data_IF_365840891106
#
_entry.id   IF_365840891106
#
_cell.length_a   1.000
_cell.length_b   1.000
_cell.length_c   1.000
_cell.angle_alpha   90.00
_cell.angle_beta   90.00
_cell.angle_gamma   90.00
#
_symmetry.space_group_name_H-M   'P 1'
#
loop_
_entity.id
_entity.type
_entity.pdbx_description
1 polymer ?
#
# COMPACT_ATOMS: atom_id res chain seq x y z
N UNK A 1 -7.13 -69.97 -34.80
CA UNK A 1 -6.13 -70.37 -35.86
C UNK A 1 -7.44 -70.16 -37.15
N UNK A 2 -6.74 -70.07 -38.01
CA UNK A 2 -5.75 -69.10 -38.36
C UNK A 2 -6.07 -68.35 -39.85
N UNK A 3 -5.26 -67.11 -40.43
CA UNK A 3 -4.06 -66.86 -41.18
C UNK A 3 -4.06 -66.13 -41.55
N UNK A 4 -2.45 -64.92 -41.08
CA UNK A 4 -2.26 -63.93 -41.64
C UNK A 4 -1.67 -64.53 -43.44
N UNK A 5 -1.91 -63.71 -44.34
CA UNK A 5 -0.95 -62.32 -44.59
C UNK A 5 -1.04 -61.59 -45.68
N UNK A 6 -0.36 -60.65 -45.73
CA UNK A 6 1.01 -60.43 -46.62
C UNK A 6 1.32 -58.98 -46.63
N UNK A 7 2.38 -58.41 -46.53
CA UNK A 7 3.54 -57.45 -46.48
C UNK A 7 3.56 -56.88 -47.48
N UNK A 8 4.28 -55.22 -47.74
CA UNK A 8 4.73 -54.94 -48.80
C UNK A 8 5.57 -53.40 -48.22
N UNK A 9 6.63 -53.53 -48.06
CA UNK A 9 7.69 -52.18 -48.42
C UNK A 9 7.66 -51.18 -49.21
N UNK A 10 7.64 -50.36 -48.43
CA UNK A 10 8.91 -49.18 -49.12
C UNK A 10 8.68 -47.52 -48.27
N UNK A 11 9.74 -47.45 -48.96
CA UNK A 11 10.62 -46.05 -49.06
C UNK A 11 10.31 -44.86 -47.91
N UNK A 12 11.65 -44.54 -47.35
CA UNK A 12 12.53 -43.33 -46.92
C UNK A 12 12.79 -42.36 -48.04
N UNK A 13 12.00 -41.09 -47.52
CA UNK A 13 12.85 -39.95 -48.00
C UNK A 13 13.30 -38.79 -47.22
N UNK A 14 14.40 -38.17 -46.99
CA UNK A 14 14.81 -37.38 -45.78
C UNK A 14 14.21 -35.47 -46.20
N UNK A 15 14.29 -35.25 -45.32
CA UNK A 15 14.72 -33.50 -44.68
C UNK A 15 14.43 -32.59 -45.36
N UNK A 16 14.04 -30.91 -45.17
CA UNK A 16 13.92 -30.61 -43.48
C UNK A 16 13.32 -28.98 -43.50
N UNK A 17 13.00 -28.79 -42.10
CA UNK A 17 12.45 -27.46 -41.39
C UNK A 17 11.38 -26.75 -42.02
N UNK A 18 10.68 -26.20 -41.03
CA UNK A 18 9.89 -24.76 -40.84
C UNK A 18 8.81 -24.89 -40.92
N UNK A 19 8.28 -24.26 -39.77
CA UNK A 19 6.72 -24.06 -39.07
C UNK A 19 6.37 -23.22 -38.05
N UNK A 20 6.94 -22.45 -37.84
CA UNK A 20 6.69 -21.57 -36.11
C UNK A 20 5.23 -21.36 -36.58
N UNK A 21 4.41 -22.01 -35.40
CA UNK A 21 2.73 -21.26 -35.02
C UNK A 21 3.02 -21.58 -33.74
N UNK A 22 3.00 -20.51 -33.00
CA UNK A 22 3.45 -20.45 -31.60
C UNK A 22 2.35 -19.81 -31.25
N UNK A 23 1.47 -19.80 -29.84
CA UNK A 23 0.45 -18.46 -29.67
C UNK A 23 -0.82 -19.28 -29.98
N UNK A 24 -1.45 -20.23 -29.44
CA UNK A 24 -2.59 -20.10 -29.21
C UNK A 24 -1.97 -20.68 -27.03
N UNK A 25 -1.90 -19.48 -26.54
CA UNK A 25 -1.54 -20.38 -25.20
C UNK A 25 -3.35 -19.89 -24.84
N UNK A 26 -4.25 -21.58 -25.16
CA UNK A 26 -5.49 -21.54 -24.05
C UNK A 26 -4.78 -21.24 -22.52
N UNK A 27 -5.45 -20.46 -21.87
CA UNK A 27 -5.38 -20.24 -20.51
C UNK A 27 -6.55 -21.60 -19.92
N UNK A 28 -5.61 -22.32 -19.84
CA UNK A 28 -5.93 -24.03 -19.34
C UNK A 28 -6.11 -22.89 -17.61
N UNK A 29 -7.66 -23.76 -17.40
CA UNK A 29 -7.83 -24.05 -15.75
C UNK A 29 -6.77 -24.29 -14.89
N UNK A 30 -6.64 -23.33 -14.73
CA UNK A 30 -5.26 -23.96 -13.27
C UNK A 30 -5.73 -24.52 -12.02
N UNK A 31 -5.58 -25.84 -11.91
CA UNK A 31 -6.50 -26.85 -10.99
C UNK A 31 -5.23 -26.97 -9.83
N UNK A 32 -4.53 -26.23 -9.38
CA UNK A 32 -3.47 -26.55 -8.56
C UNK A 32 -3.72 -25.32 -7.37
N UNK A 33 -4.02 -25.43 -6.54
CA UNK A 33 -3.58 -24.46 -5.47
C UNK A 33 -2.42 -23.91 -5.31
N UNK A 34 -2.65 -22.45 -5.19
CA UNK A 34 -0.80 -21.84 -5.03
C UNK A 34 0.02 -22.73 -3.59
N UNK A 35 0.73 -23.28 -4.02
CA UNK A 35 1.59 -24.17 -3.26
C UNK A 35 2.25 -23.43 -2.29
N UNK A 36 2.19 -23.74 -0.83
CA UNK A 36 2.28 -22.53 0.73
C UNK A 36 1.57 -21.81 0.84
N UNK A 37 0.41 -21.61 0.33
CA UNK A 37 -0.82 -21.03 0.88
C UNK A 37 -1.55 -21.93 1.39
N UNK A 38 -2.91 -21.15 2.55
CA UNK A 38 -3.97 -21.46 2.77
C UNK A 38 -5.30 -21.93 1.88
N UNK A 39 -5.65 -22.56 2.32
CA UNK A 39 -6.95 -22.39 1.17
C UNK A 39 -8.01 -21.55 1.12
N UNK A 40 -8.54 -20.79 0.59
CA UNK A 40 -9.41 -19.75 1.26
C UNK A 40 -10.73 -20.57 2.33
N UNK A 41 -11.00 -20.16 3.28
CA UNK A 41 -11.84 -20.37 4.15
C UNK A 41 -11.27 -22.05 5.17
N UNK A 42 -10.02 -22.28 4.56
CA UNK A 42 -9.45 -23.53 5.31
C UNK A 42 -9.80 -23.79 7.06
N UNK A 43 -10.25 -24.07 7.91
CA UNK A 43 -10.35 -24.44 9.05
C UNK A 43 -9.47 -24.63 9.37
N UNK A 44 -8.55 -25.14 9.58
CA UNK A 44 -6.97 -25.38 10.16
C UNK A 44 -5.92 -24.01 10.10
N UNK A 45 -6.28 -23.46 9.13
CA UNK A 45 -5.55 -22.20 9.75
C UNK A 45 -5.66 -21.46 10.62
N UNK A 46 -4.94 -21.16 11.14
CA UNK A 46 -4.47 -20.56 12.56
C UNK A 46 -5.30 -19.58 12.93
N UNK A 47 -6.54 -19.21 13.93
CA UNK A 47 -6.80 -18.23 14.79
C UNK A 47 -6.25 -17.30 14.58
N UNK A 48 -6.51 -15.77 14.49
CA UNK A 48 -6.25 -14.82 14.95
C UNK A 48 -5.84 -14.69 16.82
N UNK A 49 -5.30 -14.56 17.15
CA UNK A 49 -5.06 -14.24 18.73
C UNK A 49 -5.95 -12.96 19.23
N UNK A 50 -7.07 -13.14 20.34
CA UNK A 50 -7.86 -12.59 20.93
C UNK A 50 -7.24 -11.08 21.79
N UNK A 51 -7.28 -10.12 21.55
CA UNK A 51 -6.63 -8.83 22.06
C UNK A 51 -8.46 -8.13 22.48
N UNK A 52 -8.31 -7.94 23.69
CA UNK A 52 -9.14 -6.46 24.63
C UNK A 52 -9.06 -5.47 23.97
N UNK A 53 -9.99 -5.06 23.18
CA UNK A 53 -9.83 -3.32 22.92
C UNK A 53 -9.92 -2.61 24.23
N UNK A 54 -9.11 -1.18 24.24
CA UNK A 54 -9.19 -0.20 25.28
C UNK A 54 -11.04 0.13 25.28
N UNK A 55 -11.60 0.59 26.30
CA UNK A 55 -12.92 0.87 26.16
C UNK A 55 -13.40 2.46 25.59
N UNK A 56 -12.39 3.08 25.58
CA UNK A 56 -12.33 4.36 24.76
C UNK A 56 -11.55 4.34 23.56
N UNK A 57 -12.57 4.31 22.28
CA UNK A 57 -11.55 4.36 20.82
C UNK A 57 -12.78 4.39 19.64
N UNK A 58 -14.13 4.65 20.00
CA UNK A 58 -15.09 4.39 18.87
C UNK A 58 -15.89 5.25 18.18
N UNK A 59 -15.44 6.64 18.24
CA UNK A 59 -15.99 8.04 18.23
C UNK A 59 -15.00 9.05 17.35
N UNK A 60 -14.31 8.45 16.06
CA UNK A 60 -13.75 9.58 15.99
C UNK A 60 -14.49 10.58 15.04
N UNK A 61 -15.10 11.55 15.63
CA UNK A 61 -15.81 12.44 14.83
C UNK A 61 -15.26 12.66 13.14
N UNK A 62 -15.89 13.45 12.22
CA UNK A 62 -15.38 13.47 10.63
C UNK A 62 -14.87 14.43 10.70
N UNK A 63 -13.44 14.95 10.65
CA UNK A 63 -12.67 16.03 10.32
C UNK A 63 -13.74 16.82 9.09
N UNK A 64 -12.81 18.02 9.22
CA UNK A 64 -13.77 19.50 8.64
C UNK A 64 -13.69 19.28 7.04
N UNK A 65 -12.86 18.11 6.67
CA UNK A 65 -12.90 18.06 4.96
C UNK A 65 -13.35 16.66 4.83
N UNK A 66 -13.79 16.22 5.94
CA UNK A 66 -15.12 14.70 5.03
C UNK A 66 -15.68 14.61 4.75
N UNK A 67 -16.50 13.86 3.89
CA UNK A 67 -17.33 13.23 3.03
C UNK A 67 -18.03 12.37 4.16
N UNK A 68 -19.33 13.33 4.67
CA UNK A 68 -19.76 12.57 5.86
C UNK A 68 -20.97 11.48 5.10
N UNK A 69 -20.95 10.42 5.03
CA UNK A 69 -22.35 9.46 4.23
C UNK A 69 -23.07 8.96 5.35
N UNK A 70 -23.23 9.23 6.71
CA UNK A 70 -24.00 8.70 7.82
C UNK A 70 -24.25 9.48 9.08
N UNK A 71 -24.74 10.35 9.52
CA UNK A 71 -24.76 11.29 10.12
C UNK A 71 -26.02 10.88 11.45
N UNK A 72 -26.76 9.78 11.31
CA UNK A 72 -27.56 9.63 12.15
C UNK A 72 -28.96 10.20 11.25
N UNK A 73 -29.33 10.86 10.78
CA UNK A 73 -30.72 11.27 10.23
C UNK A 73 -31.34 11.02 9.37
N UNK A 74 -30.17 10.36 7.62
CA UNK A 74 -31.22 10.31 6.76
C UNK A 74 -30.03 9.13 6.10
N UNK A 75 -30.62 8.25 4.74
CA UNK A 75 -30.05 7.75 4.01
C UNK A 75 -29.66 8.08 2.31
N UNK A 76 -29.34 9.89 2.58
CA UNK A 76 -29.04 10.55 1.50
C UNK A 76 -28.02 10.48 0.70
N UNK A 77 -26.77 10.14 1.52
CA UNK A 77 -25.65 9.90 0.49
C UNK A 77 -26.13 8.09 -0.11
N UNK A 78 -26.52 7.53 0.20
CA UNK A 78 -26.76 6.31 -0.26
C UNK A 78 -27.80 5.94 -1.01
N UNK A 79 -28.05 4.66 -2.40
CA UNK A 79 -28.85 4.23 -2.80
C UNK A 79 -29.02 2.70 -2.71
N UNK A 80 -30.31 2.16 -3.31
CA UNK A 80 -30.30 0.61 -2.95
C UNK A 80 -30.35 -0.33 -4.02
N UNK A 81 -29.25 -0.80 -4.92
CA UNK A 81 -29.68 -1.49 -6.26
C UNK A 81 -30.61 -2.19 -6.34
N UNK A 82 -31.31 -2.93 -5.12
CA UNK A 82 -32.51 -3.39 -5.38
C UNK A 82 -33.97 -2.87 -5.10
N UNK A 83 -33.79 -1.60 -4.92
CA UNK A 83 -34.97 -0.62 -4.42
C UNK A 83 -35.57 -0.89 -3.60
N UNK A 84 -35.13 -1.70 -2.89
CA UNK A 84 -35.94 -1.64 -1.32
C UNK A 84 -34.43 -0.80 -0.16
N UNK A 85 -35.27 -0.13 0.51
CA UNK A 85 -34.63 0.61 1.53
C UNK A 85 -34.41 -0.29 3.03
N UNK A 86 -33.00 0.39 3.54
CA UNK A 86 -32.95 -0.02 4.88
C UNK A 86 -33.08 1.12 5.47
N UNK A 87 -33.47 0.77 6.76
CA UNK A 87 -34.23 2.12 7.54
C UNK A 87 -33.14 2.74 8.43
N UNK A 88 -33.88 4.16 8.80
CA UNK A 88 -32.90 4.91 10.26
C UNK A 88 -33.87 4.65 11.19
N UNK A 89 -32.98 4.18 12.62
CA UNK A 89 -33.78 4.02 13.45
C UNK A 89 -32.79 4.80 14.63
N UNK A 90 -33.42 5.49 15.95
CA UNK A 90 -32.89 6.48 16.64
C UNK A 90 -31.20 6.21 16.53
N UNK A 91 -31.24 7.23 15.48
CA UNK A 91 -29.88 7.96 14.75
C UNK A 91 -29.08 6.68 14.52
N UNK A 92 -29.67 5.64 14.21
CA UNK A 92 -28.60 4.56 13.57
C UNK A 92 -29.49 3.90 12.20
N UNK A 93 -28.06 3.50 11.17
CA UNK A 93 -28.86 2.93 9.78
C UNK A 93 -28.98 1.18 10.31
N UNK A 94 -30.32 0.33 10.19
CA UNK A 94 -30.39 -0.61 9.97
C UNK A 94 -30.27 -1.21 8.73
N UNK A 95 -29.73 -2.32 8.76
CA UNK A 95 -30.10 -3.39 7.57
C UNK A 95 -31.46 -4.04 7.82
N UNK A 96 -32.03 -4.05 6.69
CA UNK A 96 -33.36 -4.75 7.01
C UNK A 96 -33.14 -6.14 5.92
N UNK A 97 -33.27 -7.03 6.90
CA UNK A 97 -32.75 -8.68 6.05
C UNK A 97 -33.74 -8.64 4.65
N UNK A 98 -33.06 -9.20 3.52
CA UNK A 98 -33.76 -9.47 2.37
C UNK A 98 -33.98 -7.94 1.50
N UNK A 99 -33.43 -7.22 2.11
CA UNK A 99 -33.23 -6.04 1.21
C UNK A 99 -32.62 -5.84 0.06
N UNK A 100 -31.67 -6.70 0.71
CA UNK A 100 -30.21 -6.28 -0.84
C UNK A 100 -29.47 -5.31 -0.16
N UNK A 101 -28.07 -4.89 -0.21
CA UNK A 101 -26.85 -4.43 -0.27
C UNK A 101 -27.13 -2.99 -0.26
N UNK A 102 -26.77 -1.89 0.40
CA UNK A 102 -27.07 -0.39 -0.29
C UNK A 102 -25.19 -0.05 -0.50
N UNK A 103 -25.10 1.25 -1.93
CA UNK A 103 -24.30 1.81 -1.62
C UNK A 103 -24.19 2.98 -2.09
N UNK A 104 -23.07 3.57 -1.70
CA UNK A 104 -23.18 5.30 -1.77
C UNK A 104 -23.19 5.44 -3.47
N UNK A 105 -24.00 6.57 -3.06
CA UNK A 105 -24.54 8.18 -4.94
C UNK A 105 -23.00 8.22 -5.65
N UNK A 106 -22.30 8.55 -4.43
CA UNK A 106 -20.51 8.68 -4.61
C UNK A 106 -20.03 7.75 -4.96
N UNK A 107 -18.86 8.00 -5.71
CA UNK A 107 -17.75 6.84 -6.35
C UNK A 107 -16.16 7.40 -5.90
N UNK A 108 -15.79 6.41 -5.10
CA UNK A 108 -14.61 6.78 -4.55
C UNK A 108 -13.16 6.21 -5.33
N UNK A 109 -11.33 6.53 -5.00
CA UNK A 109 -10.58 5.58 -5.11
C UNK A 109 -9.99 5.79 -4.03
N UNK A 110 -8.61 6.70 -4.04
CA UNK A 110 -8.18 6.41 -2.53
C UNK A 110 -8.81 7.10 -1.23
N UNK A 111 -9.02 6.47 -0.21
CA UNK A 111 -9.71 6.88 0.80
C UNK A 111 -9.18 6.73 2.04
N UNK A 112 -9.56 7.40 3.44
CA UNK A 112 -9.49 7.41 4.57
C UNK A 112 -11.17 7.30 4.93
N UNK A 113 -11.15 5.59 5.45
CA UNK A 113 -12.96 5.52 6.07
C UNK A 113 -13.11 5.75 7.42
N UNK A 114 -13.84 5.73 8.33
CA UNK A 114 -14.14 5.63 9.41
C UNK A 114 -16.02 4.86 9.59
N UNK A 115 -16.11 4.32 9.85
CA UNK A 115 -17.42 3.11 10.42
C UNK A 115 -17.53 2.66 11.01
N UNK A 116 -18.66 2.55 12.15
CA UNK A 116 -18.89 2.56 13.19
C UNK A 116 -20.54 1.59 12.79
N UNK A 117 -20.20 0.18 13.68
CA UNK A 117 -21.41 -1.22 13.43
C UNK A 117 -21.61 -1.78 14.73
N UNK A 118 -22.55 -2.14 14.70
CA UNK A 118 -22.95 -3.16 15.83
C UNK A 118 -23.94 -4.04 15.36
N UNK A 119 -23.30 -5.59 15.82
CA UNK A 119 -24.02 -6.97 15.19
C UNK A 119 -25.36 -6.41 16.13
N UNK A 120 -26.51 -7.49 15.96
CA UNK A 120 -27.32 -8.02 16.50
C UNK A 120 -27.68 -8.07 17.70
N UNK A 121 -28.39 -8.40 18.73
CA UNK A 121 -28.50 -8.21 20.25
C UNK A 121 -29.78 -8.63 20.29
N UNK A 122 -30.01 -10.08 21.01
CA UNK A 122 -29.34 -10.93 20.82
C UNK A 122 -28.74 -12.08 20.06
N UNK A 123 -27.48 -11.82 19.52
CA UNK A 123 -26.77 -12.69 18.63
C UNK A 123 -27.69 -14.11 18.24
N UNK A 124 -28.06 -14.19 16.68
CA UNK A 124 -28.59 -15.37 15.90
C UNK A 124 -27.48 -15.76 14.92
N UNK A 125 -27.81 -17.20 15.27
CA UNK A 125 -26.65 -18.09 14.15
C UNK A 125 -24.94 -18.48 14.48
N UNK A 126 -24.35 -19.13 13.92
CA UNK A 126 -23.20 -19.12 14.25
C UNK A 126 -22.35 -19.46 12.70
N UNK A 127 -20.90 -19.36 12.77
CA UNK A 127 -20.05 -19.19 11.68
C UNK A 127 -20.16 -18.16 11.10
N UNK A 128 -20.67 -18.00 9.88
CA UNK A 128 -20.91 -16.65 8.83
C UNK A 128 -22.41 -16.35 8.97
N UNK A 129 -22.60 -17.49 9.69
CA UNK A 129 -24.13 -16.71 9.43
C UNK A 129 -24.42 -16.30 10.82
N UNK A 130 -23.91 -15.15 11.59
CA UNK A 130 -23.73 -15.06 12.75
C UNK A 130 -23.62 -13.16 12.68
N UNK A 131 -24.70 -12.00 12.38
CA UNK A 131 -24.37 -11.02 12.65
C UNK A 131 -23.40 -10.45 11.28
N UNK A 132 -23.60 -11.09 10.03
CA UNK A 132 -22.63 -11.01 8.65
C UNK A 132 -23.28 -9.91 8.07
N UNK A 133 -22.59 -9.10 7.67
CA UNK A 133 -22.48 -8.04 6.93
C UNK A 133 -20.86 -7.96 6.17
N UNK A 134 -20.20 -6.57 5.64
CA UNK A 134 -19.35 -6.44 4.81
C UNK A 134 -19.09 -5.03 4.36
N UNK A 135 -18.08 -4.65 4.20
CA UNK A 135 -17.53 -3.48 4.01
C UNK A 135 -17.34 -3.34 2.20
N UNK A 136 -17.85 -2.79 1.54
CA UNK A 136 -17.07 -3.24 0.16
C UNK A 136 -16.46 -2.03 -0.20
N UNK A 137 -15.07 -2.52 -0.43
CA UNK A 137 -14.25 -1.01 -1.05
C UNK A 137 -13.95 -0.85 -2.22
N UNK A 138 -14.76 -0.07 -3.47
CA UNK A 138 -14.60 0.51 -4.51
C UNK A 138 -16.18 -0.81 -4.80
N UNK A 139 -16.79 -1.15 -3.80
CA UNK A 139 -17.75 -2.22 -4.64
C UNK A 139 -17.10 -3.85 -4.77
N UNK A 140 -15.70 -4.06 -4.30
CA UNK A 140 -14.59 -4.85 -4.98
C UNK A 140 -13.85 -5.61 -3.94
N UNK A 141 -13.94 -5.23 -2.67
CA UNK A 141 -12.48 -5.41 -1.94
C UNK A 141 -13.24 -5.33 -0.12
N UNK A 142 -13.97 -6.61 0.36
CA UNK A 142 -14.76 -6.77 1.61
C UNK A 142 -13.71 -6.71 2.33
N UNK A 143 -14.11 -5.59 3.45
CA UNK A 143 -13.66 -6.07 5.00
C UNK A 143 -15.11 -6.66 5.88
N UNK A 144 -14.23 -7.38 6.22
CA UNK A 144 -15.33 -8.30 6.56
C UNK A 144 -16.17 -7.54 8.08
N UNK A 145 -17.37 -8.09 7.84
CA UNK A 145 -18.23 -7.08 9.72
C UNK A 145 -18.97 -8.83 9.80
N UNK A 146 -18.84 -9.03 11.26
CA UNK A 146 -19.15 -10.47 11.70
C UNK A 146 -19.33 -10.38 13.24
N UNK A 147 -20.08 -11.27 14.27
CA UNK A 147 -20.03 -11.18 15.00
C UNK A 147 -18.97 -11.97 15.55
N UNK A 148 -17.65 -11.93 15.80
CA UNK A 148 -16.65 -12.84 15.86
C UNK A 148 -16.39 -12.52 17.59
N UNK A 149 -17.20 -11.89 18.46
CA UNK A 149 -16.84 -12.21 19.94
C UNK A 149 -17.21 -13.67 19.90
N UNK A 150 -16.00 -14.20 20.66
CA UNK A 150 -16.27 -15.76 21.74
C UNK A 150 -17.56 -16.75 20.06
N UNK A 151 -17.12 -16.32 18.75
CA UNK A 151 -17.80 -16.93 18.09
C UNK A 151 -16.73 -17.37 17.27
N UNK A 152 -16.89 -19.10 16.72
CA UNK A 152 -15.98 -19.60 15.87
C UNK A 152 -16.25 -19.22 14.56
N UNK A 153 -15.49 -19.07 13.22
CA UNK A 153 -15.55 -19.21 11.81
C UNK A 153 -14.30 -19.80 11.23
N UNK A 154 -14.02 -19.98 10.05
CA UNK A 154 -12.72 -19.95 9.33
C UNK A 154 -11.98 -18.39 9.08
N UNK A 155 -11.03 -18.25 9.74
CA UNK A 155 -9.96 -17.63 9.98
C UNK A 155 -9.75 -16.07 8.90
N UNK A 156 -9.81 -16.15 7.48
CA UNK A 156 -10.17 -15.07 7.05
C UNK A 156 -11.42 -15.04 6.53
N UNK A 157 -12.49 -15.40 7.42
CA UNK A 157 -13.38 -14.54 7.59
C UNK A 157 -14.64 -14.09 8.55
N UNK A 158 -13.52 -13.95 9.85
CA UNK A 158 -13.45 -13.15 10.75
C UNK A 158 -13.79 -11.65 10.94
N UNK A 159 -14.43 -10.76 11.32
CA UNK A 159 -14.34 -9.61 11.44
C UNK A 159 -13.16 -8.57 11.21
N UNK A 160 -13.33 -7.51 10.49
CA UNK A 160 -11.73 -7.42 10.00
C UNK A 160 -10.68 -8.21 8.97
N UNK A 161 -11.26 -9.51 8.55
CA UNK A 161 -10.31 -9.58 7.78
C UNK A 161 -10.64 -9.05 6.05
N UNK A 162 -9.59 -9.19 5.62
CA UNK A 162 -9.99 -9.20 3.87
C UNK A 162 -10.22 -10.40 3.59
N UNK A 163 -11.54 -10.00 3.27
CA UNK A 163 -12.65 -11.59 2.80
C UNK A 163 -11.99 -12.52 2.27
N UNK A 164 -11.76 -13.65 2.53
CA UNK A 164 -11.51 -15.04 1.98
C UNK A 164 -9.96 -14.95 1.81
N UNK A 165 -8.75 -13.88 2.07
CA UNK A 165 -7.68 -13.80 1.55
C UNK A 165 -6.61 -13.63 2.90
N UNK A 166 -7.14 -12.70 3.71
CA UNK A 166 -6.04 -12.56 5.02
C UNK A 166 -6.72 -12.12 5.86
N UNK A 167 -6.88 -13.04 7.36
CA UNK A 167 -7.45 -13.04 8.34
C UNK A 167 -6.85 -11.71 8.94
N UNK A 168 -7.43 -11.10 10.19
CA UNK A 168 -7.23 -10.09 10.62
C UNK A 168 -5.62 -10.82 11.97
N UNK A 169 -5.27 -9.77 11.61
CA UNK A 169 -4.04 -10.14 12.81
C UNK A 169 -4.17 -10.35 13.63
N UNK A 170 -5.13 -9.71 14.58
CA UNK A 170 -5.93 -10.47 15.50
C UNK A 170 -7.50 -9.90 15.81
N UNK A 171 -8.11 -10.66 16.42
CA UNK A 171 -9.56 -10.68 16.52
C UNK A 171 -9.80 -9.78 17.65
N UNK A 172 -10.13 -8.05 17.67
CA UNK A 172 -10.72 -7.45 18.31
C UNK A 172 -12.13 -6.90 18.50
N UNK A 173 -12.92 -7.65 18.59
CA UNK A 173 -14.08 -7.96 18.60
C UNK A 173 -15.01 -7.75 19.91
N UNK A 174 -15.88 -6.92 20.01
CA UNK A 174 -16.51 -6.91 21.64
C UNK A 174 -17.98 -7.26 21.23
N UNK A 175 -18.28 -7.51 22.91
CA UNK A 175 -19.94 -8.12 22.60
C UNK A 175 -21.13 -7.69 21.54
N UNK A 176 -21.51 -8.72 21.05
CA UNK A 176 -23.07 -7.86 20.35
C UNK A 176 -23.60 -7.21 20.73
N UNK A 177 -24.31 -6.24 19.75
CA UNK A 177 -24.94 -5.15 20.19
C UNK A 177 -24.08 -3.93 20.74
N UNK A 178 -22.86 -3.66 21.26
CA UNK A 178 -21.63 -3.48 21.54
C UNK A 178 -21.40 -2.32 19.56
N UNK A 179 -20.94 -1.12 19.73
CA UNK A 179 -20.34 -0.46 18.64
C UNK A 179 -18.89 -1.33 18.66
N UNK A 180 -18.35 -1.45 17.65
CA UNK A 180 -17.14 -1.75 16.35
C UNK A 180 -16.92 -0.43 15.81
N UNK A 181 -15.85 -0.17 15.67
CA UNK A 181 -15.32 0.90 14.97
C UNK A 181 -13.68 0.35 13.69
N UNK A 182 -14.72 0.94 12.77
CA UNK A 182 -13.18 0.45 11.54
C UNK A 182 -12.58 1.86 11.29
N UNK A 183 -11.19 2.13 11.51
CA UNK A 183 -10.31 2.91 10.38
C UNK A 183 -9.59 2.37 9.17
N UNK A 184 -10.00 2.60 8.53
CA UNK A 184 -9.73 2.27 7.02
C UNK A 184 -8.79 2.94 6.36
N UNK A 185 -7.59 2.90 5.71
CA UNK A 185 -6.92 3.19 4.72
C UNK A 185 -6.49 2.17 3.44
N UNK A 186 -7.12 3.16 2.32
CA UNK A 186 -7.63 2.14 1.28
C UNK A 186 -6.63 2.85 -0.06
N UNK A 187 -5.72 2.04 -0.81
CA UNK A 187 -5.41 2.81 -2.24
C UNK A 187 -5.70 1.56 -2.70
N UNK A 188 -6.17 2.44 -4.43
CA UNK A 188 -6.88 1.26 -5.02
C UNK A 188 -6.25 0.37 -6.38
N UNK A 189 -6.36 -0.35 -6.89
CA UNK A 189 -5.61 -1.01 -8.13
C UNK A 189 -5.20 0.42 -9.10
N UNK A 190 -3.96 0.26 -9.46
CA UNK A 190 -3.73 0.82 -10.93
C UNK A 190 -3.47 0.13 -12.21
N UNK A 191 -3.77 0.32 -12.69
CA UNK A 191 -3.54 0.41 -14.54
C UNK A 191 -3.18 1.13 -15.23
N UNK A 192 -2.13 0.85 -16.23
CA UNK A 192 -2.01 1.18 -17.57
C UNK A 192 -2.78 1.16 -18.56
N UNK A 193 -2.80 2.22 -19.40
CA UNK A 193 -3.80 2.08 -20.58
C UNK A 193 -3.90 1.15 -21.57
N UNK A 194 -2.92 0.02 -21.38
CA UNK A 194 -3.86 -1.16 -21.78
C UNK A 194 -4.36 -1.81 -20.90
N UNK A 195 -4.68 -1.81 -19.70
CA UNK A 195 -5.64 -2.35 -18.91
C UNK A 195 -4.68 -3.45 -17.95
N UNK A 196 -3.49 -2.89 -18.15
CA UNK A 196 -2.20 -4.35 -17.09
C UNK A 196 -2.07 -3.56 -15.78
N UNK A 197 -2.15 -4.41 -14.98
CA UNK A 197 -1.87 -3.83 -13.55
C UNK A 197 -0.64 -3.22 -12.80
N UNK A 198 -0.81 -2.16 -12.60
CA UNK A 198 0.63 -1.20 -12.20
C UNK A 198 1.06 -1.53 -10.93
N UNK A 199 -0.67 -1.25 -10.00
CA UNK A 199 0.04 -1.43 -8.50
C UNK A 199 -1.24 -2.24 -8.13
N UNK A 200 -0.83 -3.31 -7.37
CA UNK A 200 -2.06 -4.13 -6.55
C UNK A 200 -2.70 -3.10 -5.51
N UNK A 201 -4.32 -3.23 -5.18
CA UNK A 201 -4.81 -2.33 -4.28
C UNK A 201 -3.75 -2.48 -2.95
N UNK A 202 -3.82 -1.55 -1.70
CA UNK A 202 -3.39 -1.75 -0.83
C UNK A 202 -4.97 -1.78 0.60
N UNK A 203 -4.61 -2.06 1.68
CA UNK A 203 -5.41 -2.28 2.83
C UNK A 203 -5.23 -2.07 4.17
N UNK A 204 -5.47 -0.73 5.18
CA UNK A 204 -4.78 -1.35 6.21
C UNK A 204 -6.19 -1.15 6.72
N UNK A 205 -6.63 -1.81 8.02
CA UNK A 205 -7.28 -1.39 8.95
C UNK A 205 -7.24 -1.99 10.41
N UNK A 206 -7.74 -0.65 11.31
CA UNK A 206 -8.08 -0.44 12.65
C UNK A 206 -8.98 -0.89 13.20
N UNK A 207 -9.43 -2.16 13.92
CA UNK A 207 -10.47 -2.25 14.65
C UNK A 207 -10.61 -2.04 15.61
N UNK A 208 -10.97 -1.32 16.04
CA UNK A 208 -11.54 -0.83 17.73
C UNK A 208 -9.71 -0.13 18.07
N UNK A 209 -9.12 0.86 17.43
CA UNK A 209 -7.93 1.18 17.51
C UNK A 209 -7.11 -0.15 17.07
N UNK A 210 -7.00 -1.11 17.30
CA UNK A 210 -6.05 -1.96 17.12
C UNK A 210 -5.77 -2.81 15.51
N UNK A 211 -4.64 -2.25 15.25
CA UNK A 211 -4.29 -2.51 13.60
C UNK A 211 -4.50 -4.20 13.16
N UNK A 212 -5.13 -4.42 12.57
CA UNK A 212 -6.05 -6.04 12.10
C UNK A 212 -5.31 -6.07 10.94
N UNK A 213 -5.12 -5.37 10.22
CA UNK A 213 -4.57 -5.01 8.52
C UNK A 213 -3.39 -4.22 8.31
N UNK A 214 -2.16 -4.39 7.93
CA UNK A 214 -1.29 -3.95 7.62
C UNK A 214 -0.75 -3.84 6.34
N UNK A 215 -0.78 -2.60 5.18
CA UNK A 215 -1.17 -2.14 4.14
C UNK A 215 -0.92 -4.13 3.34
N UNK A 216 -1.74 -4.58 3.46
CA UNK A 216 -2.09 -5.91 2.89
C UNK A 216 -2.20 -5.89 1.41
N UNK A 217 -1.36 -6.49 0.67
CA UNK A 217 -1.81 -6.36 -1.05
C UNK A 217 -2.77 -7.69 -0.85
N UNK A 218 -4.38 -6.94 -1.45
CA UNK A 218 -5.33 -8.30 -1.79
C UNK A 218 -4.67 -9.31 -3.13
N UNK A 219 -5.36 -10.41 -3.38
CA UNK A 219 -4.75 -11.13 -4.29
C UNK A 219 -6.01 -10.51 -6.15
N UNK A 220 -6.76 -9.79 -5.26
CA UNK A 220 -7.89 -9.26 -6.53
C UNK A 220 -8.99 -9.34 -5.46
N UNK A 221 -10.10 -8.54 -6.36
CA UNK A 221 -11.45 -8.25 -5.55
C UNK A 221 -11.61 -9.64 -4.72
N UNK A 222 -12.39 -9.44 -3.85
CA UNK A 222 -12.79 -10.78 -3.08
C UNK A 222 -14.35 -10.79 -3.27
N UNK A 223 -14.11 -12.63 -3.53
CA UNK A 223 -15.44 -13.30 -3.85
C UNK A 223 -15.49 -14.64 -3.23
N UNK A 224 -16.50 -15.05 -2.72
CA UNK A 224 -16.87 -17.02 -2.50
C UNK A 224 -16.36 -17.73 -3.40
N UNK A 225 -15.97 -18.52 -2.55
CA UNK A 225 -15.25 -19.72 -3.41
C UNK A 225 -13.40 -19.28 -4.10
N UNK A 226 -13.88 -18.30 -4.72
CA UNK A 226 -12.03 -17.45 -5.41
C UNK A 226 -12.63 -16.88 -5.28
N UNK A 227 -11.13 -15.65 -4.97
CA UNK A 227 -10.84 -14.57 -5.51
C UNK A 227 -10.48 -14.04 -6.64
N UNK A 228 -11.05 -13.09 -7.60
CA UNK A 228 -11.42 -12.73 -8.96
C UNK A 228 -9.83 -12.06 -9.21
N UNK A 229 -9.31 -12.53 -10.50
CA UNK A 229 -8.51 -11.34 -11.31
C UNK A 229 -8.25 -10.07 -10.94
N UNK A 230 -7.25 -9.32 -10.60
CA UNK A 230 -7.78 -7.57 -10.92
C UNK A 230 -8.31 -7.50 -12.46
N UNK A 231 -8.99 -6.78 -12.68
CA UNK A 231 -9.53 -5.90 -13.83
C UNK A 231 -9.94 -4.62 -13.87
N UNK A 232 -9.69 -3.66 -14.70
CA UNK A 232 -9.69 -2.48 -15.21
C UNK A 232 -11.46 -1.95 -14.79
N UNK A 233 -11.36 -1.95 -13.55
CA UNK A 233 -13.03 -1.45 -13.69
C UNK A 233 -13.32 0.15 -13.24
N UNK A 234 -12.10 0.57 -13.98
CA UNK A 234 -12.58 2.44 -13.83
C UNK A 234 -11.56 2.81 -12.34
N UNK A 235 -11.55 3.81 -12.32
CA UNK A 235 -10.39 4.22 -11.11
C UNK A 235 -11.19 4.92 -9.87
N UNK A 236 -12.82 4.88 -9.65
CA UNK A 236 -13.37 5.01 -8.88
C UNK A 236 -14.63 4.04 -8.71
N UNK A 237 -15.03 3.87 -7.30
CA UNK A 237 -15.90 2.56 -7.18
C UNK A 237 -16.89 3.47 -5.94
N UNK A 238 -17.79 2.84 -5.71
CA UNK A 238 -18.82 2.99 -4.52
C UNK A 238 -18.30 2.25 -3.24
N UNK A 239 -18.36 2.62 -2.38
CA UNK A 239 -18.73 1.81 -0.99
C UNK A 239 -20.04 1.15 -0.73
N UNK A 240 -19.71 0.26 -0.86
CA UNK A 240 -21.15 -0.92 -0.48
C UNK A 240 -21.43 -1.87 1.09
N UNK A 241 -22.51 -1.79 1.82
CA UNK A 241 -22.99 -2.64 2.45
C UNK A 241 -23.88 -3.75 2.44
N UNK A 242 -23.26 -4.75 2.80
CA UNK A 242 -24.09 -6.17 2.48
C UNK A 242 -24.89 -6.64 3.31
N UNK A 243 -26.07 -6.64 2.78
CA UNK A 243 -27.00 -7.60 3.51
C UNK A 243 -26.56 -9.05 3.33
N UNK A 244 -26.78 -9.44 4.44
CA UNK A 244 -26.49 -11.15 4.77
C UNK A 244 -27.43 -11.47 5.70
N UNK A 245 -28.72 -11.02 5.39
CA UNK A 245 -29.69 -11.69 6.90
C UNK A 245 -29.84 -10.99 8.16
N UNK A 246 -28.85 -10.27 8.24
CA UNK A 246 -28.49 -10.06 9.71
C UNK A 246 -28.76 -8.61 9.96
N UNK A 247 -29.47 -8.21 10.86
CA UNK A 247 -29.84 -6.71 11.02
C UNK A 247 -28.64 -5.99 12.04
N UNK A 248 -27.74 -6.12 11.06
CA UNK A 248 -26.23 -5.28 11.97
C UNK A 248 -27.03 -3.68 11.19
N UNK A 249 -26.38 -2.41 12.42
CA UNK A 249 -26.30 -1.50 12.41
C UNK A 249 -24.91 -0.56 12.71
N UNK A 250 -25.79 0.35 11.98
CA UNK A 250 -24.77 1.51 11.35
C UNK A 250 -24.50 3.08 12.04
N UNK A 251 -23.59 3.21 12.34
CA UNK A 251 -23.22 4.90 12.49
C UNK A 251 -22.16 5.41 12.20
N UNK A 252 -21.95 7.09 12.20
CA UNK A 252 -20.65 7.76 12.12
C UNK A 252 -19.82 7.17 10.79
N UNK A 253 -20.62 7.38 9.58
CA UNK A 253 -19.77 6.83 8.74
C UNK A 253 -19.52 7.80 7.96
N UNK A 254 -17.99 8.17 7.35
CA UNK A 254 -17.41 9.44 6.54
C UNK A 254 -16.62 9.12 6.35
N UNK A 255 -15.59 9.09 5.11
CA UNK A 255 -14.76 9.39 4.37
C UNK A 255 -13.88 10.87 4.21
N UNK A 256 -12.59 10.88 3.74
CA UNK A 256 -11.53 11.57 3.01
C UNK A 256 -10.97 11.05 2.04
N UNK A 257 -11.46 11.70 0.74
CA UNK A 257 -10.15 11.07 -0.70
C UNK A 257 -8.86 11.39 -0.37
N UNK A 258 -8.24 10.61 -0.21
CA UNK A 258 -6.42 10.67 0.08
C UNK A 258 -6.02 11.54 -1.22
N UNK A 259 -4.65 12.20 -1.65
CA UNK A 259 -4.76 12.56 -2.41
C UNK A 259 -3.53 11.54 -3.33
N UNK A 260 -3.82 11.23 -4.85
CA UNK A 260 -3.40 10.32 -5.43
C UNK A 260 -1.60 10.84 -5.12
N UNK A 261 -0.78 10.29 -4.99
CA UNK A 261 0.79 10.64 -4.80
C UNK A 261 1.56 9.82 -6.18
N UNK A 262 1.15 10.46 -7.27
CA UNK A 262 2.11 9.83 -8.77
C UNK A 262 3.87 9.93 -8.06
N UNK A 263 4.68 9.15 -8.27
CA UNK A 263 5.59 9.45 -8.26
C UNK A 263 6.15 10.92 -8.85
N UNK A 264 6.71 11.48 -8.24
CA UNK A 264 6.87 13.25 -8.87
C UNK A 264 7.60 12.51 -10.02
N UNK A 265 7.59 13.36 -11.27
CA UNK A 265 8.87 13.24 -12.08
C UNK A 265 9.53 13.98 -11.71
N UNK A 266 10.85 13.53 -11.29
CA UNK A 266 11.95 14.27 -10.66
C UNK A 266 12.83 14.32 -12.28
N UNK A 267 13.15 15.77 -13.03
CA UNK A 267 13.68 16.29 -13.65
C UNK A 267 15.62 16.00 -13.42
N UNK A 268 15.82 15.18 -14.11
CA UNK A 268 16.90 15.42 -13.42
C UNK A 268 18.14 15.79 -14.25
N UNK A 269 17.86 17.51 -14.04
CA UNK A 269 18.98 18.34 -14.65
C UNK A 269 20.22 18.88 -13.83
N UNK A 270 20.31 17.55 -12.99
CA UNK A 270 22.05 17.67 -12.65
C UNK A 270 22.92 17.82 -13.50
N UNK A 271 23.88 19.13 -13.41
CA UNK A 271 25.44 18.90 -14.13
C UNK A 271 25.72 17.50 -14.26
N UNK A 272 26.42 16.90 -15.64
CA UNK A 272 27.13 15.33 -15.53
C UNK A 272 28.60 16.05 -14.75
N UNK A 273 28.59 14.96 -14.08
CA UNK A 273 30.62 14.92 -13.45
C UNK A 273 31.73 15.15 -14.54
N UNK A 274 32.67 15.24 -14.15
CA UNK A 274 33.60 15.55 -15.01
C UNK A 274 34.76 15.06 -14.56
N UNK A 275 35.71 14.33 -15.36
CA UNK A 275 36.74 13.37 -14.73
C UNK A 275 37.99 14.94 -14.04
N UNK A 276 38.44 14.68 -12.85
CA UNK A 276 39.52 15.69 -12.47
C UNK A 276 40.62 14.88 -12.38
N UNK A 277 41.93 14.98 -12.46
CA UNK A 277 43.25 14.48 -12.08
C UNK A 277 43.29 14.49 -10.56
N UNK A 278 44.25 13.22 -10.11
CA UNK A 278 44.68 13.49 -8.66
C UNK A 278 45.06 14.45 -8.06
N UNK A 279 46.01 14.59 -8.99
CA UNK A 279 46.86 16.03 -8.46
C UNK A 279 46.20 17.67 -8.25
N UNK A 280 44.64 17.40 -8.54
CA UNK A 280 43.72 18.43 -8.61
C UNK A 280 42.95 18.26 -7.52
N UNK A 281 42.65 17.13 -7.36
CA UNK A 281 42.05 16.71 -6.20
C UNK A 281 42.47 16.34 -4.60
N UNK A 282 43.87 16.51 -5.13
CA UNK A 282 44.75 16.18 -3.73
C UNK A 282 44.67 17.74 -3.27
N UNK A 283 44.56 18.88 -3.77
CA UNK A 283 44.62 20.03 -3.32
C UNK A 283 42.90 20.83 -2.50
N UNK A 284 42.06 19.82 -2.91
CA UNK A 284 41.07 20.26 -2.31
C UNK A 284 41.21 19.13 -0.47
N UNK A 285 41.89 18.01 -0.43
CA UNK A 285 42.06 17.36 0.55
C UNK A 285 42.31 18.19 1.92
N UNK A 286 41.78 18.12 3.21
CA UNK A 286 42.36 18.52 4.51
C UNK A 286 41.51 18.35 5.46
N UNK A 287 41.26 19.39 6.19
CA UNK A 287 40.34 19.42 7.12
C UNK A 287 39.69 21.09 7.00
N UNK A 288 38.56 21.05 7.31
CA UNK A 288 37.77 22.27 7.01
C UNK A 288 36.73 22.77 8.31
N UNK A 289 37.14 24.00 8.68
CA UNK A 289 36.34 24.67 10.07
C UNK A 289 34.97 24.93 9.48
N UNK A 290 33.53 24.49 10.52
CA UNK A 290 32.38 24.57 10.21
C UNK A 290 32.13 25.72 10.37
N UNK A 291 33.11 26.52 11.00
CA UNK A 291 32.34 27.89 11.56
C UNK A 291 33.62 28.94 12.48
N UNK A 292 33.49 30.04 12.17
CA UNK A 292 34.62 30.47 12.21
C UNK A 292 35.49 31.01 13.87
N UNK A 293 34.05 29.94 14.90
CA UNK A 293 34.93 29.89 16.10
C UNK A 293 36.37 29.25 16.87
N UNK A 294 36.81 29.56 17.93
CA UNK A 294 38.23 29.13 18.29
C UNK A 294 38.14 27.38 18.44
N UNK A 295 36.96 26.74 18.77
CA UNK A 295 36.77 25.07 18.55
C UNK A 295 36.06 24.85 17.87
N UNK A 296 35.80 25.48 16.89
CA UNK A 296 34.85 24.88 15.74
C UNK A 296 34.74 23.56 15.25
N UNK A 297 33.88 22.77 15.06
CA UNK A 297 33.82 21.48 14.55
C UNK A 297 34.43 21.59 13.07
N UNK A 298 35.46 20.23 13.03
CA UNK A 298 35.81 20.21 11.32
C UNK A 298 35.32 19.04 11.16
N UNK A 299 34.92 19.29 9.73
CA UNK A 299 35.16 18.35 8.47
C UNK A 299 35.93 18.08 7.99
N UNK A 300 36.41 16.77 7.18
CA UNK A 300 37.71 16.03 6.87
C UNK A 300 37.17 15.65 5.43
N UNK A 301 38.00 16.47 4.22
CA UNK A 301 38.05 16.11 2.89
C UNK A 301 39.05 15.55 2.82
N UNK A 302 38.63 13.74 1.93
CA UNK A 302 40.05 12.57 1.63
C UNK A 302 40.19 12.80 0.18
N UNK A 303 40.77 12.16 -0.27
CA UNK A 303 41.23 11.78 -1.50
C UNK A 303 41.06 10.48 -1.56
N UNK A 304 40.51 9.88 -2.26
CA UNK A 304 39.91 8.18 -2.61
C UNK A 304 39.99 7.77 -3.95
N UNK A 305 41.37 7.28 -4.04
CA UNK A 305 41.60 6.94 -5.43
C UNK A 305 41.25 8.00 -6.61
N UNK A 306 40.57 8.47 -7.43
CA UNK A 306 39.89 9.14 -8.03
C UNK A 306 38.95 9.96 -7.86
N UNK A 307 38.33 10.31 -6.68
CA UNK A 307 37.45 11.20 -6.23
C UNK A 307 37.93 11.38 -4.69
N UNK A 308 36.47 12.90 -4.64
CA UNK A 308 37.14 12.95 -3.04
C UNK A 308 35.67 12.62 -2.02
N UNK A 309 35.81 12.47 -0.82
CA UNK A 309 35.20 12.30 0.41
C UNK A 309 34.96 12.93 1.21
N UNK A 310 33.95 13.64 2.02
CA UNK A 310 33.70 14.75 2.92
C UNK A 310 33.33 13.32 3.81
N UNK A 311 34.14 13.74 5.49
CA UNK A 311 33.70 13.26 7.10
C UNK A 311 32.97 14.66 7.31
N UNK A 312 32.19 14.48 8.18
CA UNK A 312 31.38 15.56 8.93
C UNK A 312 31.71 14.95 10.58
N UNK A 313 31.91 15.20 11.30
CA UNK A 313 32.21 15.39 12.78
C UNK A 313 31.04 14.71 13.78
N UNK A 314 29.62 14.62 13.23
CA UNK A 314 28.69 14.18 13.63
C UNK A 314 28.23 13.37 12.71
N UNK A 315 29.36 12.76 11.60
CA UNK A 315 28.74 12.22 10.66
C UNK A 315 29.84 10.96 10.47
N UNK A 316 29.76 9.52 11.12
CA UNK A 316 30.81 8.62 11.03
C UNK A 316 30.94 7.96 9.76
N UNK A 317 29.91 8.01 8.83
CA UNK A 317 30.55 7.66 7.35
C UNK A 317 30.66 8.60 6.44
N UNK A 318 32.00 8.51 5.17
CA UNK A 318 31.75 9.53 4.69
C UNK A 318 31.01 9.83 3.76
N UNK A 319 30.65 11.26 2.87
CA UNK A 319 29.81 11.02 1.55
C UNK A 319 30.84 11.70 0.59
N UNK A 320 31.06 10.66 -0.85
CA UNK A 320 31.09 11.43 -1.87
C UNK A 320 30.93 12.32 -2.73
N UNK A 321 32.08 13.18 -3.04
CA UNK A 321 31.54 14.66 -3.70
C UNK A 321 31.89 14.41 -5.32
N UNK A 322 31.16 14.24 -5.95
CA UNK A 322 30.81 14.57 -7.64
C UNK A 322 31.21 15.67 -8.05
N UNK A 323 32.79 15.33 -8.90
CA UNK A 323 33.30 16.81 -9.40
C UNK A 323 32.09 17.22 -10.59
N UNK A 324 32.02 18.52 -10.53
CA UNK A 324 30.72 19.43 -11.38
C UNK A 324 32.18 20.28 -12.81
N UNK A 325 32.84 20.99 -11.75
CA UNK A 325 33.87 21.44 -12.45
C UNK A 325 34.97 21.18 -11.37
N UNK A 326 36.46 22.05 -11.81
CA UNK A 326 37.19 22.37 -11.47
C UNK A 326 37.50 22.58 -9.91
N UNK A 327 36.54 23.19 -9.80
CA UNK A 327 35.91 24.01 -8.17
C UNK A 327 34.69 23.77 -7.89
N UNK A 328 33.68 23.16 -8.39
CA UNK A 328 32.37 22.97 -7.75
C UNK A 328 32.39 21.17 -7.79
N UNK A 329 31.90 20.59 -6.19
CA UNK A 329 31.65 19.36 -6.49
C UNK A 329 29.83 19.36 -5.98
N UNK A 330 29.15 18.05 -6.17
CA UNK A 330 28.05 18.35 -6.11
C UNK A 330 27.65 16.60 -5.03
N UNK A 331 26.54 17.18 -4.08
CA UNK A 331 26.43 15.43 -3.55
C UNK A 331 25.77 14.63 -4.40
N UNK A 332 25.71 13.54 -4.22
CA UNK A 332 24.94 12.64 -5.38
C UNK A 332 23.38 12.22 -4.88
N UNK A 333 23.34 12.89 -3.70
CA UNK A 333 21.97 12.15 -3.17
C UNK A 333 21.09 13.43 -2.45
N UNK A 334 22.03 14.41 -2.22
CA UNK A 334 21.09 15.51 -1.67
C UNK A 334 21.25 16.88 -2.81
N UNK A 335 20.00 17.77 -2.80
CA UNK A 335 21.16 19.10 -3.13
C UNK A 335 21.84 19.88 -2.44
N UNK A 336 23.00 19.76 -2.84
CA UNK A 336 24.73 20.03 -1.89
C UNK A 336 25.11 20.43 -2.66
N UNK A 337 26.11 21.50 -2.92
CA UNK A 337 26.84 21.94 -3.52
C UNK A 337 28.41 22.51 -2.86
N UNK A 338 29.16 21.79 -3.38
CA UNK A 338 30.73 22.76 -2.79
C UNK A 338 30.84 23.12 -3.42
N UNK A 339 31.61 24.53 -3.44
CA UNK A 339 32.47 25.35 -3.87
C UNK A 339 33.74 26.04 -3.43
N UNK A 340 34.86 25.45 -4.30
CA UNK A 340 35.86 25.54 -3.61
C UNK A 340 36.52 27.17 -3.56
N UNK A 341 37.30 28.06 -2.49
CA UNK A 341 37.66 28.92 -2.95
C UNK A 341 39.07 29.13 -3.09
N UNK A 342 39.44 29.62 -3.79
CA UNK A 342 41.07 29.58 -4.03
C UNK A 342 41.51 31.38 -3.71
N UNK A 343 42.95 31.33 -3.22
CA UNK A 343 43.73 32.71 -3.05
C UNK A 343 44.13 32.94 -5.03
N UNK A 344 45.05 34.22 -4.67
CA UNK A 344 45.30 34.38 -6.26
C UNK A 344 46.84 33.75 -6.31
N UNK A 345 47.50 32.69 -5.35
CA UNK A 345 48.61 31.79 -5.96
C UNK A 345 47.84 30.90 -5.98
N UNK A 346 46.13 30.22 -6.56
CA UNK A 346 45.49 29.25 -6.84
C UNK A 346 45.50 28.32 -5.19
N UNK A 347 46.26 28.34 -3.85
CA UNK A 347 45.73 28.00 -2.96
C UNK A 347 44.49 27.57 -2.35
N UNK A 348 43.89 26.27 -2.20
CA UNK A 348 42.38 26.53 -1.70
C UNK A 348 42.19 26.74 -0.48
N UNK A 349 41.77 28.10 0.09
CA UNK A 349 41.53 28.16 1.17
C UNK A 349 39.75 28.05 2.06
N UNK A 350 39.28 27.65 1.13
CA UNK A 350 37.90 27.21 1.54
C UNK A 350 37.05 26.77 1.10
N UNK A 351 35.96 26.28 1.01
CA UNK A 351 34.43 25.96 0.82
C UNK A 351 33.32 26.84 1.05
N UNK A 352 32.55 27.58 -0.32
CA UNK A 352 31.02 27.84 0.49
C UNK A 352 30.09 26.09 -0.04
N UNK A 353 29.77 26.01 0.73
CA UNK A 353 28.39 24.79 0.96
C UNK A 353 27.50 25.30 0.81
N UNK A 354 26.49 25.04 0.37
CA UNK A 354 25.01 24.90 0.59
C UNK A 354 24.69 23.63 0.52
N UNK A 355 23.44 23.39 1.00
CA UNK A 355 22.35 22.24 1.24
C UNK A 355 20.92 22.86 1.51
N UNK A 356 20.21 22.59 0.54
CA UNK A 356 19.00 23.02 0.05
C UNK A 356 18.65 24.39 0.47
N UNK A 357 18.18 24.80 1.26
CA UNK A 357 18.17 26.39 1.40
C UNK A 357 19.13 26.85 2.56
N UNK A 358 20.14 26.51 3.00
CA UNK A 358 21.38 26.65 3.58
C UNK A 358 22.37 27.03 3.38
N UNK A 359 23.05 27.90 3.74
CA UNK A 359 24.37 27.98 3.25
C UNK A 359 25.46 27.85 3.83
N UNK A 360 26.65 28.02 4.19
CA UNK A 360 28.10 27.19 4.89
C UNK A 360 29.25 27.95 4.58
N UNK A 361 30.20 28.81 5.21
CA UNK A 361 31.14 29.05 4.34
C UNK A 361 32.13 28.29 5.93
N UNK A 362 33.09 27.38 4.87
CA UNK A 362 34.11 26.34 5.28
C UNK A 362 35.09 27.13 5.14
N UNK A 363 36.44 27.23 6.11
CA UNK A 363 37.59 27.23 6.13
C UNK A 363 38.41 26.34 5.97
N UNK A 364 39.33 26.39 5.28
CA UNK A 364 40.77 25.22 5.29
C UNK A 364 41.12 25.53 6.26
N UNK A 365 41.96 24.46 7.17
CA UNK A 365 43.04 24.93 8.08
C UNK A 365 43.96 24.14 7.64
N UNK A 366 45.17 25.24 8.05
CA UNK A 366 46.40 25.45 7.29
C UNK A 366 46.57 25.17 5.80
N UNK A 367 45.66 26.06 4.87
CA UNK A 367 45.35 25.93 3.64
C UNK A 367 46.35 25.90 2.34
#
# INVERSE_FOLDING_TARGET
MPLSPRSKLACAFLIPLSGLFACLAADGIRTEAPVGRWRQHDVQRPKPKVVEPADAGIATKPPKDAIVLFDGTNLDAWKSPSGKSWKVIDGTMETVPGSGMIETKGKYGDIQLHIEWAAPNPPNGKGQDRGNSGIFLMGQFEIQVLDSYKAETYADGQAGAIYGQYPPLFNASRPPGEWQAYDIAFRRPRFDTSGKLLEPARITVFHNGILVQNNEEPFGPTSWLKWLPYEDHGSRGPITLQDHDHPVRYRNIWLRELPERPAPKAVDDRPKSVALSTDLLDRYAGQYLLNDKANAPKATIAREGDHLTITFPFRPRPLALEPISETQFDLPFTDGRFTFRKDNAGQVTGVHFRIGDGERELTKVNP
#
